data_IF_528436011936
#
_entry.id   IF_528436011936
#
_cell.length_a   1.000
_cell.length_b   1.000
_cell.length_c   1.000
_cell.angle_alpha   90.00
_cell.angle_beta   90.00
_cell.angle_gamma   90.00
#
_symmetry.space_group_name_H-M   'P 1'
#
loop_
_entity.id
_entity.type
_entity.pdbx_description
1 polymer ?
#
# COMPACT_ATOMS: atom_id res chain seq x y z
N UNK A 1 -4.00 -4.69 14.82
CA UNK A 1 -4.17 -6.28 13.64
C UNK A 1 -4.11 -5.37 12.39
N UNK A 2 -4.12 -6.70 11.46
CA UNK A 2 -3.90 -5.81 10.05
C UNK A 2 -5.47 -5.99 9.44
N UNK A 3 -5.81 -5.26 8.61
CA UNK A 3 -7.29 -5.47 8.20
C UNK A 3 -7.66 -6.23 7.24
N UNK A 4 -8.34 -6.34 6.59
CA UNK A 4 -8.69 -7.37 5.51
C UNK A 4 -8.18 -6.83 3.91
N UNK A 5 -8.70 -5.29 3.86
CA UNK A 5 -7.97 -4.45 2.84
C UNK A 5 -5.89 -4.66 2.91
N UNK A 6 -5.48 -4.43 4.48
CA UNK A 6 -4.14 -4.68 4.57
C UNK A 6 -4.17 -6.11 3.86
N UNK A 7 -4.23 -7.09 3.99
CA UNK A 7 -4.45 -8.53 3.41
C UNK A 7 -4.38 -8.80 1.74
N UNK A 8 -5.48 -7.93 1.42
CA UNK A 8 -5.59 -8.10 -0.20
C UNK A 8 -4.49 -7.29 -0.77
N UNK A 9 -3.69 -6.09 -0.21
CA UNK A 9 -2.57 -4.97 -0.75
C UNK A 9 -1.26 -6.14 -0.78
N UNK A 10 -1.39 -6.66 0.72
CA UNK A 10 -0.16 -7.71 0.80
C UNK A 10 -0.07 -8.79 0.16
N UNK A 11 -1.17 -9.36 -0.71
CA UNK A 11 -1.69 -10.67 -1.58
C UNK A 11 -1.55 -10.01 -3.15
N UNK A 12 -1.40 -8.60 -3.73
CA UNK A 12 -1.64 -7.89 -4.54
C UNK A 12 -0.52 -7.29 -5.27
N UNK A 13 0.31 -7.07 -4.00
CA UNK A 13 1.63 -6.73 -4.02
C UNK A 13 2.16 -7.92 -4.85
N UNK A 14 2.58 -9.41 -3.74
CA UNK A 14 2.90 -10.62 -4.23
C UNK A 14 2.84 -10.78 -5.38
N UNK A 15 1.31 -10.82 -5.89
CA UNK A 15 1.51 -11.44 -7.07
C UNK A 15 1.80 -10.18 -7.98
N UNK A 16 2.11 -9.08 -8.13
CA UNK A 16 2.81 -8.62 -9.32
C UNK A 16 4.39 -8.65 -8.84
N UNK A 17 5.07 -9.35 -8.17
CA UNK A 17 6.19 -10.23 -8.54
C UNK A 17 7.17 -9.08 -7.36
N UNK A 18 6.40 -8.41 -6.52
CA UNK A 18 7.25 -7.44 -5.33
C UNK A 18 8.17 -8.65 -4.21
N UNK A 19 9.19 -8.06 -3.85
CA UNK A 19 9.71 -8.90 -3.03
C UNK A 19 8.92 -8.84 -1.35
N UNK A 20 9.23 -10.28 -0.97
CA UNK A 20 8.00 -10.46 0.08
C UNK A 20 8.37 -9.40 1.35
N UNK A 21 9.66 -9.25 1.54
CA UNK A 21 9.89 -8.20 2.66
C UNK A 21 9.23 -6.95 2.50
N UNK A 22 9.30 -6.60 0.90
CA UNK A 22 8.98 -5.23 0.59
C UNK A 22 7.14 -4.78 0.48
N UNK A 23 6.72 -6.51 0.25
CA UNK A 23 5.38 -6.43 0.08
C UNK A 23 4.45 -6.41 1.64
N UNK A 24 5.65 -6.87 2.84
CA UNK A 24 5.12 -6.94 3.95
C UNK A 24 5.19 -5.74 4.87
N UNK A 25 6.31 -5.30 4.62
CA UNK A 25 6.76 -3.76 4.71
C UNK A 25 5.66 -2.71 4.60
N UNK A 26 5.28 -2.57 2.95
CA UNK A 26 4.28 -1.28 2.83
C UNK A 26 3.03 -1.89 2.74
N UNK A 27 2.21 -3.30 3.41
CA UNK A 27 0.97 -3.30 4.03
C UNK A 27 0.82 -3.61 5.14
N UNK A 28 1.75 -4.55 5.82
CA UNK A 28 1.64 -4.84 7.43
C UNK A 28 2.02 -3.70 8.19
N UNK A 29 3.26 -3.07 7.98
CA UNK A 29 3.75 -1.69 8.68
C UNK A 29 3.14 -0.26 8.46
N UNK A 30 2.64 -0.03 7.02
CA UNK A 30 2.59 1.17 6.86
C UNK A 30 1.11 1.47 6.52
N UNK A 31 0.50 0.76 5.52
CA UNK A 31 -0.72 0.61 4.94
C UNK A 31 -1.64 -0.39 5.82
N UNK A 32 -1.15 -0.44 7.00
CA UNK A 32 -2.27 -0.96 8.09
C UNK A 32 -3.69 -0.82 8.60
N UNK A 33 -3.92 0.13 7.96
CA UNK A 33 -5.35 0.53 8.18
C UNK A 33 -6.33 0.43 7.05
N UNK A 34 -7.82 0.48 7.38
CA UNK A 34 -8.59 0.47 5.91
C UNK A 34 -8.16 1.07 4.98
N UNK A 35 -8.38 2.45 5.57
CA UNK A 35 -8.40 3.91 4.66
C UNK A 35 -6.82 4.00 3.92
N UNK A 36 -5.96 3.65 4.71
CA UNK A 36 -4.31 3.57 3.78
C UNK A 36 -4.43 2.13 2.95
N UNK A 37 -4.77 1.02 3.50
CA UNK A 37 -4.48 0.16 2.25
C UNK A 37 -5.80 -0.02 1.12
N UNK A 38 -6.70 0.74 1.34
CA UNK A 38 -7.72 1.12 0.17
C UNK A 38 -7.65 2.39 -0.71
N UNK A 39 -6.23 3.24 -0.46
CA UNK A 39 -5.87 4.45 -1.23
C UNK A 39 -4.97 3.56 -2.13
N UNK A 40 -4.15 2.65 -1.31
CA UNK A 40 -3.08 1.74 -2.05
C UNK A 40 -3.84 1.27 -3.06
N UNK A 41 -4.34 0.15 -3.06
CA UNK A 41 -5.14 -0.69 -3.50
C UNK A 41 -5.74 0.06 -4.93
N UNK A 42 -5.93 1.45 -4.76
CA UNK A 42 -6.87 2.02 -5.26
C UNK A 42 -6.08 2.59 -6.55
N UNK A 43 -4.88 2.73 -5.81
CA UNK A 43 -3.31 3.29 -6.86
C UNK A 43 -2.95 1.93 -7.56
N UNK A 44 -2.92 0.81 -6.81
CA UNK A 44 -2.06 0.11 -7.94
C UNK A 44 -3.71 -0.44 -9.05
N UNK A 45 -4.67 -0.51 -8.88
CA UNK A 45 -5.49 -0.15 -9.78
C UNK A 45 -5.15 0.23 -11.42
N UNK A 46 -5.23 1.56 -10.96
CA UNK A 46 -5.12 2.84 -12.09
C UNK A 46 -3.53 2.60 -12.77
N UNK A 47 -2.38 2.09 -12.09
CA UNK A 47 -1.34 2.26 -12.88
C UNK A 47 -0.80 0.49 -12.10
N UNK A 48 -1.30 0.00 -13.47
CA UNK A 48 -0.93 -1.29 -13.81
C UNK A 48 0.72 -1.91 -13.25
N UNK A 49 1.87 -1.24 -13.64
CA UNK A 49 3.42 -1.42 -13.00
C UNK A 49 4.18 -0.14 -13.04
N UNK A 50 4.05 -0.07 -11.45
CA UNK A 50 4.58 1.61 -10.80
C UNK A 50 6.06 0.26 -9.91
N UNK A 51 6.86 1.05 -10.13
CA UNK A 51 8.04 0.87 -9.84
C UNK A 51 7.87 0.82 -8.05
N UNK A 52 9.18 0.68 -7.50
CA UNK A 52 9.02 0.06 -6.05
C UNK A 52 9.21 1.92 -5.55
N UNK A 53 10.33 3.08 -6.08
CA UNK A 53 9.91 4.52 -5.87
C UNK A 53 9.05 5.16 -6.02
N UNK A 54 8.64 4.70 -7.02
CA UNK A 54 6.79 4.97 -7.70
C UNK A 54 5.94 4.47 -6.25
N UNK A 55 5.66 3.26 -5.39
CA UNK A 55 5.26 2.69 -4.45
C UNK A 55 5.83 3.68 -2.93
N UNK A 56 6.62 4.01 -2.71
CA UNK A 56 7.13 4.45 -1.47
C UNK A 56 6.52 6.28 -1.50
N UNK A 57 6.87 6.25 -3.05
CA UNK A 57 6.14 7.71 -2.60
C UNK A 57 5.08 7.83 -2.86
N UNK A 58 3.88 7.28 -3.04
CA UNK A 58 2.38 7.11 -3.23
C UNK A 58 2.60 6.79 -1.75
N UNK A 59 2.55 6.08 -1.00
CA UNK A 59 2.38 5.26 0.70
C UNK A 59 3.04 6.60 1.20
N UNK A 60 4.27 7.27 0.82
CA UNK A 60 4.33 8.56 1.77
C UNK A 60 3.83 10.02 1.37
N UNK A 61 2.72 9.65 0.57
CA UNK A 61 1.60 10.70 -0.11
C UNK A 61 0.15 10.65 1.10
N UNK A 62 0.33 9.23 0.82
CA UNK A 62 -1.22 8.85 1.62
C UNK A 62 -1.02 8.86 3.11
N UNK A 63 -0.07 8.86 3.67
CA UNK A 63 0.47 9.00 5.09
C UNK A 63 0.46 10.07 5.54
N UNK A 64 0.83 11.21 4.18
CA UNK A 64 0.91 12.72 4.70
C UNK A 64 -0.62 13.20 5.01
N UNK A 65 -1.52 12.72 3.51
CA UNK A 65 -2.90 12.97 4.04
C UNK A 65 -3.79 12.76 4.85
N UNK A 66 -3.24 11.22 5.34
CA UNK A 66 -4.16 11.23 6.17
C UNK A 66 -3.67 11.91 7.64
N UNK A 67 -2.31 12.42 7.86
CA UNK A 67 -2.09 13.71 8.78
C UNK A 67 -2.98 14.65 8.48
N UNK A 68 -3.01 15.19 7.38
CA UNK A 68 -3.24 16.50 7.24
C UNK A 68 -4.67 16.86 7.32
N UNK A 69 -5.38 15.70 7.36
CA UNK A 69 -6.93 15.97 7.76
C UNK A 69 -7.15 16.52 9.24
N UNK A 70 -6.58 16.57 10.07
CA UNK A 70 -6.46 16.79 11.16
C UNK A 70 -7.02 18.60 11.34
#
# INVERSE_FOLDING_TARGET
MASERTDELYKLLLGRGYPKEFCAEIAYKNMNTDYTATRMLGYLYRVSDPRIEDLVDEMLAILSDRDAII
#
